data_IF_790562368637
#
_entry.id   IF_790562368637
#
_cell.length_a   1.000
_cell.length_b   1.000
_cell.length_c   1.000
_cell.angle_alpha   90.00
_cell.angle_beta   90.00
_cell.angle_gamma   90.00
#
_symmetry.space_group_name_H-M   'P 1'
#
loop_
_entity.id
_entity.type
_entity.pdbx_description
1 polymer ?
#
# COMPACT_ATOMS: atom_id res chain seq x y z
N UNK A 1 -2.97 0.40 13.09
CA UNK A 1 -3.58 2.45 12.79
C UNK A 1 -4.85 1.91 12.97
N UNK A 2 -5.63 0.84 12.69
CA UNK A 2 -7.13 0.89 12.88
C UNK A 2 -7.08 -0.98 12.78
N UNK A 3 -8.13 -1.05 13.59
CA UNK A 3 -8.54 -2.68 13.78
C UNK A 3 -9.90 -3.00 13.19
N UNK A 4 -9.96 -3.98 12.59
CA UNK A 4 -11.25 -4.64 11.86
C UNK A 4 -12.15 -4.20 12.47
N UNK A 5 -13.42 -4.03 12.14
CA UNK A 5 -14.81 -3.24 11.99
C UNK A 5 -14.62 -2.28 13.05
N UNK A 6 -13.25 -1.36 13.73
CA UNK A 6 -13.52 -0.40 14.71
C UNK A 6 -13.95 1.13 13.37
N UNK A 7 -14.62 1.96 14.69
CA UNK A 7 -15.31 3.34 13.92
C UNK A 7 -13.73 4.49 13.49
N UNK A 8 -13.76 4.67 12.55
CA UNK A 8 -12.54 5.70 11.85
C UNK A 8 -12.72 6.84 12.43
N UNK A 9 -12.20 7.72 13.30
CA UNK A 9 -12.17 9.15 13.83
C UNK A 9 -11.05 9.50 13.06
N UNK A 10 -10.53 9.41 12.45
CA UNK A 10 -9.29 10.04 11.32
C UNK A 10 -8.75 9.41 9.81
N UNK A 11 -8.06 10.55 9.10
CA UNK A 11 -8.03 10.11 7.97
C UNK A 11 -6.65 9.98 8.05
N UNK A 12 -4.86 9.41 7.36
CA UNK A 12 -3.48 9.20 7.76
C UNK A 12 -3.15 9.18 6.01
N UNK A 13 -2.51 10.51 6.36
CA UNK A 13 -1.86 10.75 4.92
C UNK A 13 -0.35 10.15 5.02
N UNK A 14 0.24 8.92 4.65
CA UNK A 14 1.50 8.73 4.68
C UNK A 14 2.58 9.68 4.37
N UNK A 15 3.76 9.48 4.55
CA UNK A 15 4.82 10.45 3.99
C UNK A 15 6.14 9.79 3.11
N UNK A 16 6.38 9.37 4.03
CA UNK A 16 7.55 8.23 3.99
C UNK A 16 7.03 7.24 5.08
N UNK A 17 6.29 6.56 5.51
CA UNK A 17 5.71 5.00 6.17
C UNK A 17 4.88 4.70 4.88
N UNK A 18 5.03 3.09 5.06
CA UNK A 18 3.75 2.56 4.42
C UNK A 18 2.58 1.81 5.26
N UNK A 19 1.75 1.82 5.04
CA UNK A 19 0.47 1.00 5.66
C UNK A 19 -0.20 -0.21 4.40
N UNK A 20 0.23 -1.38 5.29
CA UNK A 20 -0.75 -2.43 4.51
C UNK A 20 -2.29 -2.54 4.89
N UNK A 21 -2.87 -2.67 4.06
CA UNK A 21 -4.36 -2.71 4.73
C UNK A 21 -4.24 -4.48 4.31
N UNK A 22 -5.19 -4.96 5.21
CA UNK A 22 -4.95 -6.80 5.33
C UNK A 22 -6.50 -7.30 6.08
N UNK A 23 -6.80 -8.34 4.99
CA UNK A 23 -7.80 -8.96 5.42
C UNK A 23 -7.60 -10.13 6.57
N UNK A 24 -8.05 -10.41 7.86
CA UNK A 24 -7.81 -11.39 8.75
C UNK A 24 -8.84 -12.48 8.87
N UNK A 25 -8.95 -13.85 8.20
CA UNK A 25 -9.65 -14.46 8.31
C UNK A 25 -9.85 -15.41 9.97
N UNK A 26 -11.17 -16.09 10.33
CA UNK A 26 -11.33 -16.56 11.55
C UNK A 26 -10.27 -17.31 12.31
N UNK A 27 -9.19 -18.49 11.15
CA UNK A 27 -8.65 -18.71 11.76
C UNK A 27 -7.15 -18.16 11.68
N UNK A 28 -6.89 -16.24 11.55
CA UNK A 28 -6.26 -15.68 11.92
C UNK A 28 -5.16 -15.95 10.61
N UNK A 29 -5.62 -16.32 9.70
CA UNK A 29 -4.87 -16.28 8.40
C UNK A 29 -4.90 -14.93 7.96
N UNK A 30 -3.96 -14.59 7.25
CA UNK A 30 -4.10 -12.87 6.76
C UNK A 30 -3.41 -12.59 5.26
N UNK A 31 -4.16 -11.82 4.40
CA UNK A 31 -3.69 -11.27 2.92
C UNK A 31 -3.50 -10.23 3.22
N UNK A 32 -2.77 -9.56 2.06
CA UNK A 32 -2.81 -7.70 2.32
C UNK A 32 -3.58 -7.89 0.60
N UNK A 33 -4.45 -6.71 0.82
CA UNK A 33 -5.09 -6.65 -0.35
C UNK A 33 -4.98 -5.25 -1.21
N UNK A 34 -3.95 -4.43 -0.36
CA UNK A 34 -3.21 -3.31 -0.72
C UNK A 34 -2.51 -2.72 0.43
N UNK A 35 -1.15 -1.74 -0.53
CA UNK A 35 -0.34 -1.39 0.21
C UNK A 35 -0.83 0.50 0.10
N UNK A 36 -0.43 1.38 0.66
CA UNK A 36 -0.34 2.51 0.78
C UNK A 36 0.88 3.36 1.56
N UNK A 37 0.99 4.62 0.35
CA UNK A 37 2.11 5.47 0.62
C UNK A 37 1.74 6.62 0.73
N UNK A 38 2.82 7.36 0.09
CA UNK A 38 2.90 8.56 0.16
C UNK A 38 1.90 9.43 -1.13
N UNK A 39 1.52 8.46 -1.85
CA UNK A 39 0.54 9.01 -3.07
C UNK A 39 -0.64 8.43 -3.11
N UNK A 40 -1.36 8.14 -0.75
CA UNK A 40 -2.75 7.74 -1.00
C UNK A 40 -2.64 8.13 0.29
N UNK A 41 -3.70 7.56 1.08
CA UNK A 41 -4.62 7.95 2.27
C UNK A 41 -5.17 6.68 2.75
N UNK A 42 -5.43 6.52 4.74
CA UNK A 42 -5.60 5.49 5.30
C UNK A 42 -7.32 6.02 5.36
N UNK A 43 -8.13 5.42 5.36
CA UNK A 43 -9.62 5.37 5.99
C UNK A 43 -10.93 6.18 4.77
N UNK A 44 -10.37 5.80 3.33
CA UNK A 44 -11.55 5.55 2.58
C UNK A 44 -12.67 5.58 3.05
N UNK A 45 -13.34 4.56 3.70
CA UNK A 45 -14.42 4.53 4.50
C UNK A 45 -15.37 5.45 4.93
N UNK A 46 -14.54 6.73 5.75
CA UNK A 46 -15.46 7.84 5.54
C UNK A 46 -15.86 8.73 5.05
N UNK A 47 -15.13 8.96 3.39
CA UNK A 47 -15.61 9.69 2.98
C UNK A 47 -17.30 8.65 1.70
N UNK A 48 -16.48 7.37 1.84
CA UNK A 48 -17.57 6.28 1.36
C UNK A 48 -19.01 6.02 2.20
N UNK A 49 -18.92 7.10 3.28
CA UNK A 49 -20.02 6.65 4.35
C UNK A 49 -20.29 5.13 5.17
N UNK A 50 -19.16 4.48 5.23
CA UNK A 50 -18.94 3.08 5.49
C UNK A 50 -18.85 3.59 7.44
N UNK A 51 -17.52 4.59 7.78
CA UNK A 51 -17.24 4.59 8.99
C UNK A 51 -16.51 4.16 9.69
N UNK A 52 -16.38 2.49 9.12
CA UNK A 52 -15.82 1.36 9.68
C UNK A 52 -15.20 0.34 8.42
N UNK A 53 -14.75 -0.27 8.64
CA UNK A 53 -14.19 -1.11 7.45
C UNK A 53 -13.94 -3.08 8.13
N UNK A 54 -14.22 -3.83 7.55
CA UNK A 54 -13.97 -5.01 8.00
C UNK A 54 -12.16 -5.48 7.52
N UNK A 55 -11.35 -4.71 7.11
CA UNK A 55 -10.10 -4.26 6.84
C UNK A 55 -9.43 -3.92 7.83
N UNK A 56 -7.97 -4.34 8.39
CA UNK A 56 -6.99 -3.95 8.97
C UNK A 56 -5.71 -2.94 8.70
N UNK A 57 -5.68 -1.97 9.26
CA UNK A 57 -4.30 -1.38 8.47
C UNK A 57 -3.38 -1.28 9.58
N UNK A 58 -1.83 -1.80 9.05
CA UNK A 58 -0.86 -1.74 9.80
C UNK A 58 0.23 -1.00 9.22
N UNK A 59 1.40 -0.78 10.39
CA UNK A 59 2.28 -0.01 9.53
C UNK A 59 3.12 -1.34 9.21
N UNK A 60 4.00 -1.11 7.79
CA UNK A 60 4.49 -2.20 7.11
C UNK A 60 5.91 -1.29 7.26
N UNK A 61 6.20 -0.42 7.15
CA UNK A 61 7.83 0.32 7.28
C UNK A 61 7.12 1.52 8.56
N UNK A 62 7.69 1.47 9.39
CA UNK A 62 7.95 2.88 10.04
C UNK A 62 8.48 4.07 9.23
N UNK A 63 7.54 5.47 9.70
CA UNK A 63 7.62 6.63 9.34
C UNK A 63 6.72 7.81 9.71
N UNK A 64 6.39 8.48 9.31
CA UNK A 64 5.57 9.99 9.76
C UNK A 64 4.38 9.93 8.61
N UNK A 65 3.31 10.00 8.70
CA UNK A 65 1.29 10.45 8.23
C UNK A 65 1.25 11.52 8.79
N UNK A 66 0.84 12.84 7.77
CA UNK A 66 -0.21 13.40 8.01
C UNK A 66 -1.94 12.93 9.07
N UNK A 67 -2.40 13.39 10.27
CA UNK A 67 -4.14 12.76 10.71
C UNK A 67 -4.72 13.80 10.37
N UNK A 68 -5.58 13.86 9.57
CA UNK A 68 -6.79 14.76 9.64
C UNK A 68 -8.37 13.93 10.58
N UNK A 69 -8.71 14.42 11.25
CA UNK A 69 -9.99 14.33 11.74
C UNK A 69 -11.34 13.83 10.76
N UNK A 70 -11.44 13.24 10.64
CA UNK A 70 -12.87 12.73 9.92
C UNK A 70 -13.61 13.49 9.55
N UNK A 71 -14.20 14.68 10.12
CA UNK A 71 -15.29 15.37 10.18
C UNK A 71 -14.69 16.56 8.92
N UNK A 72 -13.20 16.58 9.06
CA UNK A 72 -12.70 17.57 8.21
C UNK A 72 -12.74 17.24 6.70
N UNK A 73 -11.92 15.81 6.67
CA UNK A 73 -12.38 15.39 5.54
C UNK A 73 -14.02 14.92 4.47
N UNK A 74 -14.96 15.09 5.76
CA UNK A 74 -16.19 14.79 4.45
C UNK A 74 -16.36 16.01 4.62
N UNK A 75 -16.68 17.32 5.43
CA UNK A 75 -16.51 19.01 5.05
C UNK A 75 -16.07 18.87 3.29
N UNK A 76 -15.04 18.73 3.51
CA UNK A 76 -14.07 18.41 2.40
C UNK A 76 -15.09 17.84 0.73
N UNK A 77 -15.13 16.51 1.52
CA UNK A 77 -15.73 15.98 0.14
C UNK A 77 -17.09 16.06 -0.26
N UNK A 78 -18.08 17.00 1.06
CA UNK A 78 -19.20 17.40 0.61
C UNK A 78 -19.14 18.79 -0.20
N UNK A 79 -18.11 19.95 -0.51
CA UNK A 79 -17.82 20.60 -1.13
C UNK A 79 -18.24 20.25 -2.58
N UNK A 80 -18.08 19.05 -3.17
CA UNK A 80 -18.07 18.72 -4.30
C UNK A 80 -16.73 19.51 -5.27
N UNK A 81 -15.79 19.64 -4.51
CA UNK A 81 -14.66 20.33 -5.59
C UNK A 81 -13.72 19.61 -5.96
N UNK A 82 -12.13 19.55 -6.19
CA UNK A 82 -11.25 19.11 -6.67
C UNK A 82 -11.29 17.75 -5.48
N UNK A 83 -10.88 18.29 -4.24
CA UNK A 83 -10.68 17.35 -3.59
C UNK A 83 -11.81 16.03 -3.48
N UNK A 84 -12.67 16.04 -3.94
CA UNK A 84 -13.66 14.68 -4.02
C UNK A 84 -13.32 14.36 -5.11
N UNK A 85 -12.83 14.67 -6.16
CA UNK A 85 -12.19 14.17 -7.58
C UNK A 85 -11.36 14.01 -7.40
N UNK A 86 -9.91 14.23 -6.31
CA UNK A 86 -9.03 13.01 -5.73
C UNK A 86 -9.36 12.15 -5.37
N UNK A 87 -10.23 12.36 -4.39
CA UNK A 87 -10.42 11.06 -3.54
C UNK A 87 -11.36 10.16 -4.13
N UNK A 88 -11.66 10.21 -4.93
CA UNK A 88 -12.53 9.23 -5.93
C UNK A 88 -11.57 8.38 -7.29
N UNK A 89 -10.45 9.54 -7.75
CA UNK A 89 -9.79 9.14 -8.39
C UNK A 89 -8.46 7.95 -7.69
N UNK A 90 -8.24 8.31 -6.47
CA UNK A 90 -7.47 7.49 -5.24
C UNK A 90 -8.31 6.64 -5.24
N UNK A 91 -9.51 6.55 -4.95
CA UNK A 91 -10.37 5.12 -4.37
C UNK A 91 -10.36 4.36 -5.79
N UNK A 92 -10.36 4.77 -6.75
CA UNK A 92 -10.40 3.86 -8.10
C UNK A 92 -9.46 3.68 -8.35
N UNK A 93 -8.17 3.89 -8.12
CA UNK A 93 -6.53 3.35 -8.05
C UNK A 93 -6.55 2.06 -6.96
N UNK A 94 -6.69 2.65 -5.69
CA UNK A 94 -7.02 1.21 -4.88
C UNK A 94 -7.88 0.15 -4.82
N UNK A 95 -9.12 0.21 -5.74
CA UNK A 95 -9.69 -0.60 -6.54
C UNK A 95 -9.49 -1.24 -6.98
N UNK A 96 -8.13 -1.02 -8.43
CA UNK A 96 -7.58 -1.48 -9.70
C UNK A 96 -6.34 -2.29 -8.43
N UNK A 97 -5.82 -1.69 -7.53
CA UNK A 97 -4.56 -2.69 -7.00
C UNK A 97 -5.11 -3.77 -6.05
N UNK A 98 -6.50 -3.98 -5.45
CA UNK A 98 -7.26 -4.78 -4.43
C UNK A 98 -7.56 -5.77 -5.46
N UNK A 99 -8.05 -5.50 -6.97
CA UNK A 99 -8.51 -6.54 -8.33
C UNK A 99 -7.48 -7.17 -8.73
N UNK A 100 -6.13 -5.93 -8.79
CA UNK A 100 -5.17 -6.48 -9.43
C UNK A 100 -4.09 -7.91 -8.38
N UNK A 101 -4.76 -7.28 -6.85
CA UNK A 101 -3.83 -8.46 -5.96
C UNK A 101 -4.55 -9.99 -5.71
N UNK A 102 -5.77 -9.56 -6.05
CA UNK A 102 -7.09 -10.84 -6.29
C UNK A 102 -6.37 -11.78 -7.24
N UNK A 103 -6.52 -11.34 -8.68
CA UNK A 103 -6.44 -11.78 -9.78
C UNK A 103 -4.70 -13.10 -9.59
N UNK A 104 -3.89 -11.64 -9.07
CA UNK A 104 -2.03 -12.14 -9.28
C UNK A 104 -1.92 -13.23 -8.17
N UNK A 105 -2.98 -13.45 -7.05
CA UNK A 105 -2.76 -14.80 -5.70
C UNK A 105 -3.78 -15.47 -6.35
N UNK A 106 -4.06 -15.38 -7.28
CA UNK A 106 -4.87 -16.93 -7.68
C UNK A 106 -3.95 -17.49 -9.16
N UNK A 107 -3.62 -16.45 -9.46
CA UNK A 107 -3.02 -17.14 -11.55
C UNK A 107 -1.42 -16.85 -11.51
N UNK A 108 -0.68 -16.60 -10.34
CA UNK A 108 0.71 -16.41 -10.82
C UNK A 108 1.51 -17.02 -9.70
N UNK A 109 2.64 -17.09 -9.79
CA UNK A 109 3.48 -17.80 -8.85
C UNK A 109 4.06 -17.01 -7.78
N UNK A 110 4.29 -17.54 -6.58
CA UNK A 110 4.76 -17.23 -5.41
C UNK A 110 6.01 -16.23 -5.70
N UNK A 111 6.93 -16.67 -6.44
CA UNK A 111 7.86 -15.62 -7.15
C UNK A 111 7.83 -14.66 -7.83
N UNK A 112 6.68 -14.53 -8.47
CA UNK A 112 6.20 -13.23 -9.38
C UNK A 112 5.42 -12.20 -8.41
N UNK A 113 4.58 -13.27 -7.50
CA UNK A 113 3.88 -12.16 -6.17
C UNK A 113 4.91 -11.47 -5.60
N UNK A 114 5.92 -12.52 -5.02
CA UNK A 114 7.10 -11.77 -4.36
C UNK A 114 7.48 -10.87 -4.81
N UNK A 115 8.07 -10.60 -6.51
CA UNK A 115 8.85 -9.34 -7.17
C UNK A 115 7.42 -8.57 -7.22
N UNK A 116 6.31 -8.30 -7.74
CA UNK A 116 5.70 -7.51 -7.69
C UNK A 116 5.29 -6.54 -6.35
N UNK A 117 5.24 -7.51 -5.33
CA UNK A 117 5.20 -6.95 -3.68
C UNK A 117 6.34 -6.10 -3.45
N UNK A 118 7.55 -6.77 -3.56
CA UNK A 118 8.67 -5.67 -3.28
C UNK A 118 8.81 -4.44 -4.00
N UNK A 119 8.23 -4.27 -5.65
CA UNK A 119 8.19 -3.42 -6.52
C UNK A 119 7.23 -2.55 -5.80
N UNK A 120 5.99 -2.51 -5.63
CA UNK A 120 4.78 -1.72 -5.15
C UNK A 120 5.33 -0.81 -3.87
N UNK A 121 6.36 -1.63 -2.86
CA UNK A 121 7.05 -1.46 -1.48
C UNK A 121 7.98 -0.26 -1.82
N UNK A 122 8.86 -0.70 -2.52
CA UNK A 122 9.92 0.31 -2.82
C UNK A 122 9.21 1.61 -4.00
N UNK A 123 8.21 0.99 -4.31
CA UNK A 123 7.65 2.57 -5.57
C UNK A 123 7.22 3.75 -4.18
N UNK A 124 7.35 3.52 -3.00
CA UNK A 124 6.83 4.25 -1.52
C UNK A 124 7.82 4.70 -0.74
N UNK A 125 8.96 4.08 -1.07
CA UNK A 125 10.17 4.20 -0.29
C UNK A 125 11.31 5.04 -1.13
N UNK A 126 11.88 5.90 0.06
CA UNK A 126 13.20 6.94 -0.82
C UNK A 126 14.46 6.15 -1.31
N UNK A 127 14.27 4.96 -0.93
CA UNK A 127 15.77 3.88 -0.98
C UNK A 127 15.15 2.61 -1.97
N UNK A 128 16.40 1.46 -1.78
CA UNK A 128 16.29 0.30 -2.66
C UNK A 128 16.63 -0.57 -0.94
N UNK A 129 15.79 -0.38 0.13
CA UNK A 129 15.73 -1.16 1.40
C UNK A 129 14.19 -1.31 2.17
N UNK A 130 14.30 -2.21 2.54
CA UNK A 130 12.92 -2.93 3.40
C UNK A 130 13.19 -3.80 4.40
N UNK A 131 12.58 -3.73 5.54
CA UNK A 131 13.25 -4.43 6.48
C UNK A 131 12.04 -5.11 6.82
N UNK A 132 11.84 -6.72 6.47
CA UNK A 132 10.77 -7.75 6.84
C UNK A 132 11.03 -8.77 7.33
N UNK A 133 10.59 -9.69 8.20
CA UNK A 133 10.78 -10.93 8.00
C UNK A 133 10.12 -11.57 7.19
N UNK A 134 10.66 -13.09 6.69
CA UNK A 134 10.09 -13.89 5.80
C UNK A 134 8.40 -14.33 6.30
N UNK A 135 8.38 -14.36 7.53
CA UNK A 135 7.35 -14.72 8.47
C UNK A 135 5.78 -13.70 7.99
N UNK A 136 6.42 -12.37 8.00
CA UNK A 136 5.71 -11.08 8.10
C UNK A 136 4.98 -11.17 6.45
N UNK A 137 5.82 -11.54 5.38
CA UNK A 137 5.85 -11.52 3.81
C UNK A 137 5.17 -12.93 3.39
N UNK A 138 5.26 -13.85 4.20
CA UNK A 138 3.95 -15.06 3.87
C UNK A 138 3.07 -14.43 4.23
N UNK A 139 2.41 -13.93 5.72
CA UNK A 139 1.35 -13.19 5.83
C UNK A 139 0.66 -12.06 4.98
N UNK A 140 1.74 -11.35 4.52
CA UNK A 140 1.06 -10.34 3.37
C UNK A 140 0.81 -11.27 1.93
N UNK A 141 1.54 -11.73 1.52
CA UNK A 141 1.02 -12.82 0.18
C UNK A 141 -0.21 -13.81 0.66
N UNK A 142 -0.63 -14.05 1.75
CA UNK A 142 -1.22 -14.94 1.72
C UNK A 142 -0.77 -16.60 1.51
N UNK A 143 0.70 -16.68 1.65
CA UNK A 143 1.17 -18.29 1.39
C UNK A 143 1.91 -18.35 2.48
N UNK A 144 2.46 -19.74 2.54
CA UNK A 144 3.33 -20.69 3.36
C UNK A 144 4.56 -19.72 3.26
N UNK A 145 5.45 -19.61 4.62
CA UNK A 145 6.43 -19.45 5.12
C UNK A 145 7.64 -20.30 3.60
N UNK A 146 7.57 -21.07 3.52
CA UNK A 146 8.70 -21.97 2.74
C UNK A 146 8.39 -21.52 1.48
N UNK A 147 7.36 -21.00 0.93
CA UNK A 147 7.18 -20.80 -0.83
C UNK A 147 7.95 -19.33 -0.55
N UNK A 148 7.56 -18.51 0.63
CA UNK A 148 8.69 -16.85 0.33
C UNK A 148 10.11 -17.39 0.56
N UNK A 149 10.20 -18.27 1.43
CA UNK A 149 11.59 -18.85 1.48
C UNK A 149 12.28 -19.21 0.36
N UNK A 150 11.56 -20.26 -0.24
CA UNK A 150 12.27 -20.01 -1.85
C UNK A 150 11.97 -19.62 -2.96
N UNK A 151 11.06 -18.32 -2.97
CA UNK A 151 10.88 -17.40 -3.94
C UNK A 151 12.41 -16.43 -3.64
N UNK A 152 12.49 -15.76 -2.39
CA UNK A 152 13.52 -14.97 -1.59
C UNK A 152 15.40 -15.80 -2.38
N UNK A 153 15.22 -16.83 -2.30
CA UNK A 153 16.24 -17.62 -2.58
C UNK A 153 16.46 -17.80 -4.33
N UNK A 154 15.88 -17.78 -4.78
CA UNK A 154 15.95 -17.68 -5.77
C UNK A 154 16.45 -16.44 -6.88
N UNK A 155 15.54 -15.19 -6.08
CA UNK A 155 16.25 -14.15 -6.34
C UNK A 155 17.57 -13.52 -5.95
N UNK A 156 17.79 -14.35 -4.76
CA UNK A 156 19.14 -13.82 -4.11
C UNK A 156 20.28 -14.36 -5.04
N UNK A 157 20.15 -15.89 -5.67
CA UNK A 157 20.80 -16.40 -6.47
C UNK A 157 20.98 -15.85 -7.78
N UNK A 158 19.87 -15.16 -8.13
CA UNK A 158 19.94 -14.69 -9.38
C UNK A 158 20.29 -12.97 -9.56
N UNK A 159 20.96 -12.87 -7.76
CA UNK A 159 21.79 -11.15 -7.86
C UNK A 159 20.61 -10.50 -7.77
N UNK A 160 19.74 -10.49 -8.02
CA UNK A 160 18.63 -9.40 -7.58
C UNK A 160 18.28 -8.84 -6.37
N UNK A 161 17.95 -9.72 -5.48
CA UNK A 161 18.32 -9.15 -4.16
C UNK A 161 19.07 -9.20 -2.93
N UNK A 162 19.62 -9.09 -2.14
CA UNK A 162 20.07 -9.68 -1.14
C UNK A 162 19.49 -9.52 0.04
N UNK A 163 18.84 -10.53 0.77
CA UNK A 163 18.13 -11.23 2.35
C UNK A 163 18.71 -11.29 3.02
N UNK A 164 19.06 -10.80 4.35
CA UNK A 164 19.82 -11.61 5.64
C UNK A 164 18.85 -10.55 6.88
N UNK A 165 18.90 -11.68 7.01
CA UNK A 165 18.07 -11.53 9.11
C UNK A 165 16.90 -10.47 8.96
N UNK A 166 16.24 -10.26 7.76
CA UNK A 166 14.90 -9.49 7.64
C UNK A 166 15.14 -8.43 7.16
N UNK A 167 16.34 -7.95 6.60
CA UNK A 167 16.67 -6.90 5.67
C UNK A 167 16.82 -7.22 4.28
N UNK A 168 16.01 -6.44 3.50
CA UNK A 168 16.10 -6.79 2.22
C UNK A 168 16.65 -5.33 1.33
N UNK A 169 17.37 -6.05 0.39
CA UNK A 169 18.41 -4.85 -0.06
C UNK A 169 18.21 -5.32 -1.87
N UNK A 170 17.22 -4.57 -2.62
CA UNK A 170 16.96 -4.94 -3.93
C UNK A 170 18.01 -4.12 -4.90
N UNK A 171 19.19 -5.12 -5.63
CA UNK A 171 20.43 -4.98 -6.14
C UNK A 171 20.25 -4.36 -7.44
N UNK A 172 19.16 -5.04 -8.37
CA UNK A 172 18.80 -4.84 -9.57
C UNK A 172 17.19 -4.83 -9.68
N UNK A 173 16.69 -3.47 -9.51
CA UNK A 173 15.24 -3.45 -9.81
C UNK A 173 14.79 -3.61 -11.12
N UNK A 174 15.87 -3.65 -12.47
CA UNK A 174 15.15 -3.81 -14.30
C UNK A 174 14.67 -4.82 -14.08
N UNK A 175 15.92 -5.59 -13.16
CA UNK A 175 15.67 -7.63 -13.25
C UNK A 175 14.28 -7.96 -12.55
N UNK A 176 14.59 -7.07 -11.02
CA UNK A 176 13.33 -7.68 -10.82
C UNK A 176 11.72 -7.36 -11.45
N UNK A 177 11.98 -6.43 -12.15
CA UNK A 177 10.15 -5.59 -13.02
C UNK A 177 10.17 -6.78 -14.05
N UNK A 178 11.37 -7.48 -14.60
CA UNK A 178 11.42 -8.64 -15.83
C UNK A 178 11.04 -9.76 -15.40
N UNK A 179 11.00 -10.19 -13.42
CA UNK A 179 11.07 -11.32 -12.93
C UNK A 179 9.27 -11.17 -12.18
N UNK A 180 8.85 -9.97 -12.41
CA UNK A 180 7.33 -9.78 -12.12
C UNK A 180 6.16 -9.99 -12.97
N UNK A 181 4.91 -10.91 -12.63
CA UNK A 181 3.80 -10.65 -13.84
C UNK A 181 3.44 -8.94 -14.28
N UNK A 182 2.78 -9.33 -15.04
CA UNK A 182 1.55 -8.15 -15.61
C UNK A 182 1.37 -7.08 -14.51
N UNK A 183 0.64 -7.82 -13.56
CA UNK A 183 0.20 -7.28 -12.46
C UNK A 183 0.43 -5.40 -11.88
N UNK A 184 1.89 -5.73 -11.68
CA UNK A 184 2.82 -4.89 -11.52
C UNK A 184 2.39 -3.36 -12.19
N UNK A 185 2.74 -3.45 -13.90
CA UNK A 185 2.61 -2.44 -14.67
C UNK A 185 1.32 -2.41 -14.58
N UNK A 186 0.21 -2.89 -14.61
CA UNK A 186 -1.12 -2.57 -14.85
C UNK A 186 -1.65 -1.48 -13.33
N UNK A 187 -1.42 -2.24 -12.39
CA UNK A 187 -1.38 -1.27 -11.07
C UNK A 187 -0.52 0.22 -11.16
N UNK A 188 0.47 -0.05 -11.69
CA UNK A 188 1.67 1.10 -11.67
C UNK A 188 0.66 2.28 -12.33
N UNK A 189 0.89 1.84 -14.00
CA UNK A 189 0.12 2.63 -14.80
C UNK A 189 -1.17 3.29 -15.01
N UNK A 190 -2.31 2.47 -14.07
CA UNK A 190 -2.93 2.90 -13.77
C UNK A 190 -3.12 4.31 -12.63
N UNK A 191 -2.33 3.99 -11.42
CA UNK A 191 -1.87 4.73 -10.20
C UNK A 191 -1.56 6.25 -11.00
N UNK A 192 -0.51 5.86 -11.90
CA UNK A 192 0.05 6.95 -12.16
C UNK A 192 -1.00 8.25 -13.14
N UNK A 193 -1.93 7.76 -13.99
CA UNK A 193 -2.93 7.83 -14.79
C UNK A 193 -3.72 8.44 -14.00
N UNK A 194 -4.34 8.09 -12.96
CA UNK A 194 -5.19 8.42 -11.88
C UNK A 194 -4.64 10.23 -11.19
N UNK A 195 -3.09 9.67 -10.63
CA UNK A 195 -2.61 10.17 -9.45
C UNK A 195 -1.78 11.57 -9.85
N UNK A 196 -1.30 11.38 -11.15
CA UNK A 196 -0.68 12.35 -11.82
C UNK A 196 -1.14 13.88 -12.31
N UNK A 197 -2.80 13.69 -11.83
CA UNK A 197 -3.48 14.96 -12.09
C UNK A 197 -3.34 16.17 -11.19
N UNK A 198 -1.83 16.89 -11.42
CA UNK A 198 -1.51 18.04 -10.55
C UNK A 198 -3.36 19.08 -11.48
N UNK A 199 -3.91 19.73 -10.24
CA UNK A 199 -4.64 20.54 -10.47
C UNK A 199 -3.91 21.94 -10.09
N UNK A 200 -4.75 22.70 -11.58
CA UNK A 200 -3.92 24.20 -11.92
C UNK A 200 -3.69 24.53 -10.46
N UNK A 201 -2.91 25.74 -10.48
CA UNK A 201 -2.14 25.95 -9.61
C UNK A 201 -2.89 26.79 -8.32
N UNK A 202 -3.84 26.06 -8.07
CA UNK A 202 -4.29 27.24 -6.86
C UNK A 202 -4.64 26.20 -5.75
N UNK A 203 -4.30 25.29 -5.12
CA UNK A 203 -4.13 25.16 -3.81
C UNK A 203 -3.65 25.64 -3.30
N UNK A 204 -3.94 26.65 -2.08
CA UNK A 204 -3.34 26.95 -0.91
C UNK A 204 -3.64 25.74 -0.08
N UNK A 205 -2.50 24.76 0.40
CA UNK A 205 -2.57 23.84 0.76
C UNK A 205 -2.93 24.30 2.51
N UNK A 206 -3.79 23.74 3.04
CA UNK A 206 -4.13 23.65 4.81
C UNK A 206 -2.87 23.60 5.58
N UNK A 207 -2.78 25.61 5.57
CA UNK A 207 -0.78 25.25 6.42
C UNK A 207 -0.76 25.08 7.63
N UNK A 208 -2.29 25.34 8.51
CA UNK A 208 -1.70 25.53 9.74
C UNK A 208 -2.91 24.38 10.89
N UNK A 209 -3.13 23.52 10.38
CA UNK A 209 -3.45 22.47 11.37
C UNK A 209 -3.23 21.30 10.90
N UNK A 210 -2.87 20.11 10.44
CA UNK A 210 -2.07 18.98 10.54
C UNK A 210 -0.99 18.87 11.42
N UNK A 211 -1.26 17.83 11.99
CA UNK A 211 -0.70 17.31 13.19
C UNK A 211 0.12 16.34 12.36
N UNK A 212 1.49 16.10 12.81
CA UNK A 212 2.88 15.42 12.14
C UNK A 212 2.52 14.12 13.48
N UNK A 213 2.37 12.95 13.10
CA UNK A 213 2.85 11.84 13.99
C UNK A 213 3.72 10.86 13.15
N UNK A 214 4.74 10.07 14.29
CA UNK A 214 5.32 9.33 13.97
C UNK A 214 4.69 8.04 13.89
N UNK A 215 4.61 6.81 13.01
CA UNK A 215 3.99 5.75 13.14
C UNK A 215 4.75 4.64 12.37
#
# INVERSE_FOLDING_TARGET
MYESGGTLRHVYFPTDSIVSLLYVMEDGASAEISVVGNEGLIGIALFMGGESTPSRAIVQSAGYAYRLPAQRLKDEFNQHGEVMILLLRYTQSLITQMAQTAVCNRHHSIHQQLCRWLLLSLDRLSGNQLTMTQELIANMLGVRREGVTDAAGKLQKLGVIDYNRGHITVLDRRKLEQLSCECYAVVKKETDRLLDYLPPKKIQLFSSKLYDEHI
#
